data_IF_982730050955
#
_entry.id   IF_982730050955
#
_cell.length_a   1.000
_cell.length_b   1.000
_cell.length_c   1.000
_cell.angle_alpha   90.00
_cell.angle_beta   90.00
_cell.angle_gamma   90.00
#
_symmetry.space_group_name_H-M   'P 1'
#
loop_
_entity.id
_entity.type
_entity.pdbx_description
1 polymer ?
#
# COMPACT_ATOMS: atom_id res chain seq x y z
C UNK A 1 4.88 -15.40 -0.01
N UNK A 2 3.60 -15.19 0.13
CA UNK A 2 2.72 -15.11 -1.07
C UNK A 2 3.05 -13.84 -1.87
N UNK A 3 3.00 -13.97 -3.16
CA UNK A 3 3.30 -12.79 -4.02
C UNK A 3 2.32 -11.65 -3.70
N UNK A 4 1.24 -11.96 -3.02
CA UNK A 4 0.26 -10.90 -2.68
C UNK A 4 0.90 -9.84 -1.79
N UNK A 5 1.91 -10.21 -1.05
CA UNK A 5 2.58 -9.21 -0.16
C UNK A 5 2.94 -7.98 -0.98
N UNK A 6 3.05 -8.13 -2.26
CA UNK A 6 3.39 -6.96 -3.14
C UNK A 6 2.19 -6.02 -3.23
N UNK A 7 0.99 -6.55 -3.24
CA UNK A 7 -0.21 -5.68 -3.33
C UNK A 7 -0.40 -4.94 -2.00
N UNK A 8 -0.05 -5.56 -0.91
CA UNK A 8 -0.20 -4.91 0.41
C UNK A 8 0.63 -3.62 0.45
N UNK A 9 1.74 -3.60 -0.24
CA UNK A 9 2.60 -2.38 -0.25
C UNK A 9 1.80 -1.19 -0.79
N UNK A 10 0.88 -1.43 -1.69
CA UNK A 10 0.06 -0.31 -2.24
C UNK A 10 -0.74 0.36 -1.13
N UNK A 11 -1.14 -0.40 -0.13
CA UNK A 11 -1.92 0.19 0.98
C UNK A 11 -1.21 1.43 1.51
N UNK A 12 0.09 1.43 1.51
CA UNK A 12 0.84 2.61 2.01
C UNK A 12 0.54 3.83 1.14
N UNK A 13 0.19 3.62 -0.09
CA UNK A 13 -0.12 4.77 -0.99
C UNK A 13 -1.33 5.53 -0.45
N UNK A 14 -2.31 4.83 0.06
CA UNK A 14 -3.51 5.53 0.61
C UNK A 14 -3.12 6.37 1.82
N UNK A 15 -1.97 6.11 2.39
CA UNK A 15 -1.52 6.91 3.57
C UNK A 15 -1.23 8.34 3.15
N UNK A 16 -0.84 8.55 1.94
CA UNK A 16 -0.53 9.94 1.46
C UNK A 16 -1.82 10.76 1.33
N UNK A 17 -2.92 10.12 1.06
CA UNK A 17 -4.20 10.88 0.92
C UNK A 17 -4.60 11.51 2.26
N UNK A 18 -4.30 10.84 3.35
CA UNK A 18 -4.67 11.40 4.68
C UNK A 18 -3.88 12.69 4.96
N UNK A 19 -2.69 12.78 4.46
CA UNK A 19 -1.87 14.01 4.69
C UNK A 19 -0.72 14.06 3.68
N UNK A 20 0.41 13.48 3.97
#
# INVERSE_FOLDING_TARGET
XFPRIWLHNLGQHIYETYGX
#
